data_IF_263407548050
#
_entry.id   IF_263407548050
#
_cell.length_a   1.000
_cell.length_b   1.000
_cell.length_c   1.000
_cell.angle_alpha   90.00
_cell.angle_beta   90.00
_cell.angle_gamma   90.00
#
_symmetry.space_group_name_H-M   'P 1'
#
loop_
_entity.id
_entity.type
_entity.pdbx_description
1 polymer ?
#
# COMPACT_ATOMS: atom_id res chain seq x y z
N UNK A 1 -2.70 -12.67 8.59
CA UNK A 1 -1.76 -12.01 7.78
C UNK A 1 -1.09 -13.36 7.66
N UNK A 2 -1.04 -13.76 6.01
CA UNK A 2 0.00 -14.32 5.44
C UNK A 2 1.00 -14.54 4.84
N UNK A 3 1.35 -13.32 4.20
CA UNK A 3 2.65 -12.83 3.73
C UNK A 3 2.74 -10.92 4.45
N UNK A 4 4.06 -10.90 4.12
CA UNK A 4 4.30 -9.46 4.28
C UNK A 4 5.69 -9.19 3.31
N UNK A 5 5.79 -8.11 2.32
CA UNK A 5 6.97 -8.00 1.47
C UNK A 5 7.31 -6.33 1.43
N UNK A 6 8.05 -6.58 1.74
CA UNK A 6 8.93 -4.80 0.99
C UNK A 6 8.82 -4.63 -0.40
N UNK A 7 8.42 -3.78 -0.73
CA UNK A 7 8.26 -3.50 -2.27
C UNK A 7 9.18 -2.56 -2.64
N UNK A 8 9.56 -2.02 -1.91
CA UNK A 8 11.01 -0.58 -2.36
C UNK A 8 11.98 -1.14 -1.80
N UNK A 9 13.31 -0.79 -2.22
CA UNK A 9 14.69 -0.62 -1.55
C UNK A 9 14.78 -0.04 -0.04
N UNK A 10 14.18 1.02 -0.26
CA UNK A 10 14.37 1.87 0.74
C UNK A 10 13.18 1.36 1.91
N UNK A 11 12.50 0.46 1.76
CA UNK A 11 11.20 -0.19 2.99
C UNK A 11 10.42 0.37 3.28
N UNK A 12 9.98 1.64 2.48
CA UNK A 12 9.16 2.60 2.58
C UNK A 12 7.60 2.04 2.03
N UNK A 13 7.81 1.24 1.05
CA UNK A 13 6.55 0.54 0.10
C UNK A 13 6.45 -0.77 0.91
N UNK A 14 5.30 -0.69 1.49
CA UNK A 14 5.15 -2.55 1.88
C UNK A 14 3.68 -3.39 1.89
N UNK A 15 3.57 -4.24 1.36
CA UNK A 15 2.53 -5.14 1.32
C UNK A 15 2.37 -5.83 1.97
N UNK A 16 1.04 -6.16 2.78
CA UNK A 16 0.83 -7.18 3.58
C UNK A 16 -0.35 -8.04 2.94
N UNK A 17 -0.51 -9.32 2.72
CA UNK A 17 -1.51 -10.35 2.93
C UNK A 17 -2.79 -11.11 3.60
N UNK A 18 -3.73 -10.92 3.73
CA UNK A 18 -4.59 -11.64 4.11
C UNK A 18 -5.61 -12.60 3.57
N UNK A 19 -5.66 -14.03 4.71
CA UNK A 19 -6.35 -15.32 4.48
C UNK A 19 -7.34 -15.05 3.31
N UNK A 20 -7.93 -13.91 3.36
CA UNK A 20 -9.48 -14.03 2.64
C UNK A 20 -8.96 -13.04 1.30
N UNK A 21 -7.79 -13.06 1.12
CA UNK A 21 -7.20 -12.79 -0.65
C UNK A 21 -7.40 -11.21 -0.37
N UNK A 22 -7.13 -10.54 1.11
CA UNK A 22 -7.37 -8.79 0.87
C UNK A 22 -5.93 -8.41 0.76
N UNK A 23 -5.08 -7.58 0.13
CA UNK A 23 -3.72 -6.79 -0.22
C UNK A 23 -3.96 -5.58 0.51
N UNK A 24 -2.83 -5.40 1.82
CA UNK A 24 -2.99 -3.88 1.96
C UNK A 24 -1.44 -3.47 1.78
N UNK A 25 -1.44 -2.23 1.17
CA UNK A 25 -0.18 -1.82 0.44
C UNK A 25 -0.02 -0.27 1.22
N UNK A 26 0.76 -0.11 2.26
CA UNK A 26 1.38 0.95 2.68
C UNK A 26 2.51 1.61 1.62
N UNK A 27 2.05 3.03 1.98
CA UNK A 27 3.32 3.74 1.50
C UNK A 27 3.78 4.77 2.39
N UNK A 28 4.70 4.35 2.96
CA UNK A 28 5.24 5.83 4.39
C UNK A 28 6.22 6.80 3.52
N UNK A 29 6.66 6.94 2.14
CA UNK A 29 7.49 7.94 1.70
C UNK A 29 6.89 8.93 1.48
N UNK A 30 7.72 9.88 1.54
CA UNK A 30 6.97 11.28 1.06
C UNK A 30 6.42 11.75 -0.55
N UNK A 31 6.52 10.28 -1.59
CA UNK A 31 6.86 10.42 -2.87
C UNK A 31 5.69 9.32 -3.24
N UNK A 32 4.78 9.72 -4.26
CA UNK A 32 4.40 8.78 -5.22
C UNK A 32 5.46 7.75 -5.20
N UNK A 33 4.83 6.09 -5.03
CA UNK A 33 4.95 4.94 -5.84
C UNK A 33 4.60 4.21 -6.67
N UNK A 34 4.90 3.67 -7.22
CA UNK A 34 4.25 2.79 -8.66
C UNK A 34 4.22 1.26 -7.87
N UNK A 35 3.11 0.55 -8.04
CA UNK A 35 3.23 -1.15 -7.53
C UNK A 35 2.07 -1.48 -8.59
N UNK A 36 2.30 -2.40 -9.43
CA UNK A 36 1.54 -3.45 -10.34
C UNK A 36 0.52 -2.11 -11.70
N UNK A 37 1.02 -1.10 -11.86
CA UNK A 37 0.14 0.13 -12.42
C UNK A 37 -0.43 0.34 -11.66
N UNK A 38 -0.64 0.33 -10.65
CA UNK A 38 -1.15 1.18 -9.42
C UNK A 38 -0.08 2.12 -8.74
N UNK A 39 -0.39 3.69 -8.98
CA UNK A 39 0.16 4.76 -8.52
C UNK A 39 -0.39 4.65 -7.16
N UNK A 40 0.24 4.66 -6.09
CA UNK A 40 0.17 4.34 -4.50
C UNK A 40 0.44 6.05 -3.97
N UNK A 41 -0.16 6.66 -3.35
CA UNK A 41 0.19 8.17 -2.98
C UNK A 41 1.13 8.16 -2.18
N UNK A 42 2.02 9.01 -1.78
CA UNK A 42 2.90 9.63 -0.77
C UNK A 42 1.94 9.21 1.06
N UNK A 43 2.62 8.42 1.89
CA UNK A 43 1.54 8.61 3.00
C UNK A 43 0.27 8.03 2.97
N UNK A 44 0.10 6.96 2.65
CA UNK A 44 -1.35 6.33 2.25
C UNK A 44 -1.33 4.99 2.36
N UNK A 45 -2.54 4.42 2.79
CA UNK A 45 -2.91 2.83 2.57
C UNK A 45 -3.66 2.86 1.65
N UNK A 46 -3.99 1.72 0.60
CA UNK A 46 -4.42 1.17 -0.44
C UNK A 46 -4.92 0.01 -0.04
N UNK A 47 -6.20 -0.54 0.16
CA UNK A 47 -6.48 -2.11 -0.22
C UNK A 47 -7.23 -2.82 -1.04
N UNK A 48 -6.68 -3.85 -1.26
CA UNK A 48 -6.82 -4.22 -3.15
C UNK A 48 -7.51 -5.64 -2.52
N UNK A 49 -8.58 -5.82 -3.36
CA UNK A 49 -9.68 -7.16 -2.98
C UNK A 49 -9.15 -7.89 -4.77
N UNK A 50 -8.41 -9.03 -4.67
CA UNK A 50 -8.56 -9.59 -6.14
C UNK A 50 -8.27 -8.67 -6.87
N UNK A 51 -6.93 -7.83 -6.74
CA UNK A 51 -6.26 -6.80 -7.61
C UNK A 51 -7.23 -5.70 -7.74
N UNK A 52 -8.46 -5.24 -7.30
CA UNK A 52 -9.05 -4.12 -7.49
C UNK A 52 -8.84 -3.48 -6.28
N UNK A 53 -8.77 -1.82 -6.28
CA UNK A 53 -8.83 -0.65 -5.52
C UNK A 53 -10.17 -0.85 -4.94
N UNK A 54 -10.56 -1.18 -3.60
CA UNK A 54 -12.03 -1.32 -2.60
C UNK A 54 -11.99 0.04 -1.64
N UNK A 55 -10.57 0.71 -1.41
CA UNK A 55 -10.56 1.79 -0.32
C UNK A 55 -8.98 2.60 -0.71
N UNK A 56 -8.87 3.51 0.09
CA UNK A 56 -7.30 4.56 -0.06
C UNK A 56 -7.83 5.32 1.00
N UNK A 57 -6.76 5.64 2.30
CA UNK A 57 -6.52 6.23 2.84
C UNK A 57 -5.39 6.89 2.66
N UNK A 58 -5.22 8.48 2.63
CA UNK A 58 -4.35 9.56 2.42
C UNK A 58 -4.01 10.47 3.82
N UNK A 59 -3.18 10.24 4.59
CA UNK A 59 -2.96 11.17 5.21
C UNK A 59 -3.03 12.74 4.85
N UNK A 60 -3.72 13.61 5.81
CA UNK A 60 -3.99 15.06 4.66
C UNK A 60 -3.84 15.99 6.00
N UNK A 61 -3.15 15.62 7.05
CA UNK A 61 -2.21 16.81 8.27
C UNK A 61 -1.19 16.06 8.83
N UNK A 62 -0.31 16.13 8.67
CA UNK A 62 0.64 16.07 9.94
C UNK A 62 0.49 16.96 11.45
N UNK A 63 0.37 16.70 12.60
CA UNK A 63 0.23 17.32 13.59
C UNK A 63 1.93 17.46 14.10
#
# INVERSE_FOLDING_TARGET
MTSFKYLSDDRLLQSTEFSNGIIVIANFADVTKDYNKINIPAKSVVILENNKIVQRFTATSFE
#
